data_IF_135671225783
#
_entry.id   IF_135671225783
#
_cell.length_a   1.000
_cell.length_b   1.000
_cell.length_c   1.000
_cell.angle_alpha   90.00
_cell.angle_beta   90.00
_cell.angle_gamma   90.00
#
_symmetry.space_group_name_H-M   'P 1'
#
loop_
_entity.id
_entity.type
_entity.pdbx_description
1 polymer ?
#
# COMPACT_ATOMS: atom_id res chain seq x y z
N UNK A 1 23.04 -13.27 6.64
CA UNK A 1 22.22 -12.78 7.64
C UNK A 1 21.91 -13.68 8.84
N UNK A 2 21.40 -13.99 10.29
CA UNK A 2 21.15 -14.60 11.14
C UNK A 2 20.06 -14.58 10.95
N UNK A 3 19.01 -14.98 11.15
CA UNK A 3 17.37 -15.73 11.38
C UNK A 3 16.95 -14.65 12.14
N UNK A 4 17.34 -14.54 13.45
CA UNK A 4 17.37 -13.42 14.24
C UNK A 4 17.27 -11.96 13.29
N UNK A 5 17.62 -11.44 12.77
CA UNK A 5 18.15 -10.38 12.31
C UNK A 5 16.67 -10.49 11.04
N UNK A 6 17.03 -11.42 10.20
CA UNK A 6 15.82 -11.29 9.21
C UNK A 6 14.78 -11.21 9.88
N UNK A 7 14.20 -11.79 10.99
CA UNK A 7 13.03 -11.25 11.69
C UNK A 7 12.75 -10.02 12.44
N UNK A 8 14.18 -9.50 12.94
CA UNK A 8 13.94 -8.23 13.28
C UNK A 8 13.36 -7.21 11.93
N UNK A 9 14.20 -7.26 11.03
CA UNK A 9 13.93 -6.67 9.69
C UNK A 9 12.32 -6.68 9.09
N UNK A 10 12.05 -8.06 9.28
CA UNK A 10 10.60 -8.24 9.10
C UNK A 10 9.38 -7.49 10.21
N UNK A 11 9.97 -7.40 11.33
CA UNK A 11 8.87 -6.79 12.52
C UNK A 11 9.06 -5.50 12.00
N UNK A 12 10.41 -5.01 11.64
CA UNK A 12 10.58 -3.18 11.41
C UNK A 12 10.06 -2.66 10.46
N UNK A 13 9.72 -3.75 9.60
CA UNK A 13 9.25 -3.15 8.05
C UNK A 13 7.33 -3.53 8.06
N UNK A 14 7.05 -4.29 9.74
CA UNK A 14 5.16 -4.16 9.02
C UNK A 14 4.55 -3.66 9.86
N UNK A 15 5.73 -2.73 11.21
CA UNK A 15 5.78 -1.54 11.90
C UNK A 15 5.33 -0.30 11.30
N UNK A 16 6.90 -0.33 10.06
CA UNK A 16 6.60 1.00 8.87
C UNK A 16 5.47 0.57 7.84
N UNK A 17 5.25 -0.58 7.42
CA UNK A 17 4.05 -0.88 6.55
C UNK A 17 2.94 0.13 6.93
N UNK A 18 2.48 0.00 8.54
CA UNK A 18 1.26 0.35 9.20
C UNK A 18 1.50 1.70 9.58
N UNK A 19 2.41 1.83 9.91
CA UNK A 19 3.20 4.04 9.70
C UNK A 19 2.76 4.37 8.40
N UNK A 20 3.19 4.14 7.45
CA UNK A 20 3.45 4.29 5.68
C UNK A 20 1.78 4.31 5.94
N UNK A 21 1.29 3.61 6.12
CA UNK A 21 -0.53 3.14 5.65
C UNK A 21 -1.21 4.79 6.14
N UNK A 22 -0.69 4.93 7.85
CA UNK A 22 -1.56 6.21 8.21
C UNK A 22 -1.24 7.13 7.79
N UNK A 23 0.39 7.64 7.24
CA UNK A 23 0.54 8.75 7.07
C UNK A 23 -0.35 8.75 5.36
N UNK A 24 0.21 7.77 4.46
CA UNK A 24 -0.93 8.33 3.44
C UNK A 24 -2.35 8.35 3.03
N UNK A 25 -3.26 7.59 3.88
CA UNK A 25 -4.31 7.61 4.07
C UNK A 25 -5.23 9.53 3.94
N UNK A 26 -4.50 10.49 4.76
CA UNK A 26 -5.04 11.84 4.82
C UNK A 26 -4.57 12.62 3.68
N UNK A 27 -3.34 12.10 3.26
CA UNK A 27 -2.83 12.52 2.07
C UNK A 27 -3.72 11.99 0.86
N UNK A 28 -3.88 10.93 0.69
CA UNK A 28 -4.81 10.63 -0.25
C UNK A 28 -6.29 11.10 -0.31
N UNK A 29 -6.83 10.82 1.03
CA UNK A 29 -8.31 11.80 1.20
C UNK A 29 -8.20 13.18 0.60
N UNK A 30 -7.07 14.10 1.13
CA UNK A 30 -7.20 15.27 0.79
C UNK A 30 -6.88 15.73 -0.48
N UNK A 31 -6.07 14.63 -1.44
CA UNK A 31 -6.22 14.81 -2.94
C UNK A 31 -7.61 14.32 -3.56
N UNK A 32 -7.76 14.02 -2.82
CA UNK A 32 -9.33 13.48 -3.43
C UNK A 32 -10.09 14.49 -3.29
N UNK A 33 -10.07 15.50 -2.29
CA UNK A 33 -10.74 16.36 -2.06
C UNK A 33 -10.12 17.60 -2.56
N UNK A 34 -9.41 17.43 -3.50
CA UNK A 34 -8.88 18.68 -4.30
C UNK A 34 -8.94 18.44 -5.92
N UNK A 35 -9.64 17.11 -6.11
CA UNK A 35 -9.94 16.98 -7.31
C UNK A 35 -10.75 17.82 -8.34
N UNK A 36 -10.62 17.58 -9.16
CA UNK A 36 -11.58 18.68 -10.31
C UNK A 36 -12.88 17.48 -9.98
N UNK A 37 -14.43 18.35 -9.97
CA UNK A 37 -15.71 17.82 -9.70
C UNK A 37 -16.00 16.52 -10.86
N UNK A 38 -16.06 17.12 -11.81
CA UNK A 38 -15.75 16.28 -13.24
C UNK A 38 -14.80 14.93 -13.18
N UNK A 39 -13.96 14.89 -12.72
CA UNK A 39 -12.67 13.77 -12.55
C UNK A 39 -13.49 12.89 -11.43
N UNK A 40 -13.86 13.73 -10.63
CA UNK A 40 -14.30 13.22 -9.07
C UNK A 40 -15.57 11.93 -9.54
N UNK A 41 -16.50 12.80 -10.04
CA UNK A 41 -17.73 12.08 -10.58
C UNK A 41 -17.34 10.79 -11.79
N UNK A 42 -16.63 10.89 -12.18
CA UNK A 42 -15.74 10.38 -12.72
C UNK A 42 -15.17 8.68 -12.71
N UNK A 43 -14.17 9.17 -11.71
CA UNK A 43 -14.01 8.47 -10.48
C UNK A 43 -14.85 7.37 -9.92
N UNK A 44 -16.16 8.06 -9.29
CA UNK A 44 -17.41 7.51 -8.43
C UNK A 44 -17.83 6.31 -9.33
N UNK A 45 -18.53 7.05 -10.51
CA UNK A 45 -18.93 6.47 -11.44
C UNK A 45 -17.95 4.72 -11.82
N UNK A 46 -16.92 5.05 -11.68
CA UNK A 46 -16.01 4.00 -12.21
C UNK A 46 -15.81 2.94 -11.40
N UNK A 47 -16.22 3.10 -9.99
CA UNK A 47 -15.80 2.53 -8.58
C UNK A 47 -16.35 1.71 -8.66
N UNK A 48 -16.63 0.63 -8.57
CA UNK A 48 -17.39 -1.04 -8.22
C UNK A 48 -17.57 -1.26 -6.66
N UNK A 49 -16.61 -0.28 -6.08
CA UNK A 49 -16.05 -0.44 -4.31
C UNK A 49 -14.97 -0.09 -3.84
N UNK A 50 -14.60 0.37 -2.72
CA UNK A 50 -13.49 -0.46 -2.23
C UNK A 50 -12.63 -1.46 -2.43
N UNK A 51 -11.56 -1.37 -2.60
CA UNK A 51 -10.83 -2.53 -3.44
C UNK A 51 -10.30 -3.61 -2.43
N UNK A 52 -10.02 -2.93 -1.16
CA UNK A 52 -9.75 -4.19 -0.54
C UNK A 52 -11.21 -4.90 0.13
N UNK A 53 -12.13 -4.36 0.27
CA UNK A 53 -13.25 -4.91 0.47
C UNK A 53 -13.91 -5.87 -0.61
N UNK A 54 -13.64 -5.59 -1.83
CA UNK A 54 -13.55 -6.41 -3.60
C UNK A 54 -12.87 -7.39 -3.12
N UNK A 55 -11.57 -7.14 -2.84
CA UNK A 55 -10.38 -8.21 -2.34
C UNK A 55 -11.05 -9.46 -1.50
N UNK A 56 -11.26 -9.03 0.14
CA UNK A 56 -11.98 -10.01 0.65
C UNK A 56 -13.00 -10.46 0.12
N UNK A 57 -14.02 -9.97 -0.62
CA UNK A 57 -15.46 -10.85 -0.94
C UNK A 57 -14.89 -11.78 -1.95
N UNK A 58 -13.80 -11.62 -3.11
CA UNK A 58 -13.90 -12.55 -3.96
C UNK A 58 -12.45 -13.74 -3.59
N UNK A 59 -11.94 -13.42 -2.44
CA UNK A 59 -10.54 -14.25 -2.16
C UNK A 59 -11.72 -15.17 -1.12
N UNK A 60 -12.17 -15.09 -0.19
CA UNK A 60 -13.05 -15.79 0.78
C UNK A 60 -14.19 -16.55 -0.49
N UNK A 61 -15.36 -15.80 -1.18
CA UNK A 61 -15.72 -16.53 -2.74
C UNK A 61 -15.20 -17.56 -2.91
N UNK A 62 -13.87 -17.49 -3.13
CA UNK A 62 -13.41 -18.61 -3.88
C UNK A 62 -13.39 -19.73 -3.37
N UNK A 63 -12.94 -19.60 -1.75
CA UNK A 63 -13.44 -20.56 -0.70
C UNK A 63 -14.62 -20.98 -0.32
N UNK A 64 -15.43 -20.16 -1.40
CA UNK A 64 -17.20 -21.05 -0.89
C UNK A 64 -17.51 -20.06 0.77
N UNK A 65 -17.06 -18.99 1.18
CA UNK A 65 -17.09 -18.26 2.00
C UNK A 65 -17.69 -16.90 1.77
N UNK A 66 -19.23 -16.69 2.18
CA UNK A 66 -19.90 -15.36 1.68
C UNK A 66 -19.78 -14.63 3.22
N UNK A 67 -18.62 -13.48 3.30
CA UNK A 67 -18.44 -12.48 4.28
C UNK A 67 -19.67 -11.34 4.56
N UNK A 68 -19.92 -10.93 5.43
CA UNK A 68 -21.47 -10.13 5.34
C UNK A 68 -21.22 -9.35 6.93
N UNK A 69 -22.02 -8.10 6.62
CA UNK A 69 -21.39 -7.53 7.92
C UNK A 69 -19.63 -7.16 8.70
N UNK A 70 -20.01 -7.61 10.29
CA UNK A 70 -18.73 -7.50 10.56
C UNK A 70 -17.78 -8.30 10.22
N UNK A 71 -17.77 -9.19 9.53
CA UNK A 71 -17.06 -10.07 9.49
C UNK A 71 -16.09 -10.10 7.85
N UNK A 72 -17.04 -9.26 6.83
CA UNK A 72 -16.90 -8.47 6.14
C UNK A 72 -15.94 -7.19 6.51
N UNK A 73 -16.59 -7.03 7.25
CA UNK A 73 -15.68 -5.41 7.61
C UNK A 73 -14.36 -5.86 8.15
N UNK A 74 -13.81 -6.60 8.77
CA UNK A 74 -13.08 -6.96 9.19
C UNK A 74 -11.75 -7.92 8.67
N UNK A 75 -12.35 -8.25 7.38
CA UNK A 75 -11.76 -9.04 6.42
C UNK A 75 -11.14 -7.68 5.35
N UNK A 76 -11.81 -7.40 4.81
CA UNK A 76 -11.74 -5.53 4.64
C UNK A 76 -10.09 -5.04 5.14
N UNK A 77 -10.46 -4.42 6.34
CA UNK A 77 -9.52 -3.96 6.98
C UNK A 77 -8.31 -4.79 6.92
N UNK A 78 -8.24 -6.64 7.10
CA UNK A 78 -7.51 -7.39 6.90
C UNK A 78 -6.27 -7.31 5.64
N UNK A 79 -7.36 -7.01 4.72
CA UNK A 79 -6.49 -6.73 3.01
C UNK A 79 -6.23 -5.56 3.11
N UNK A 80 -6.72 -4.37 3.70
CA UNK A 80 -6.19 -3.07 3.39
C UNK A 80 -4.89 -3.10 3.77
N UNK A 81 -4.99 -3.60 5.08
CA UNK A 81 -3.04 -3.76 6.16
C UNK A 81 -2.57 -3.95 5.48
N UNK A 82 -2.89 -5.60 5.45
CA UNK A 82 -1.91 -6.60 4.81
C UNK A 82 -1.22 -6.28 3.51
N UNK A 83 -2.03 -5.68 2.90
CA UNK A 83 -1.07 -5.35 1.49
C UNK A 83 -0.23 -4.07 1.86
N UNK A 84 -0.17 -3.13 2.64
CA UNK A 84 1.34 -2.29 3.05
C UNK A 84 1.76 -3.37 3.68
N UNK A 85 1.83 -3.97 4.63
CA UNK A 85 2.68 -4.75 5.53
C UNK A 85 3.38 -5.97 4.74
N UNK A 86 2.46 -6.43 3.27
CA UNK A 86 3.26 -7.10 2.59
C UNK A 86 4.34 -6.43 1.67
N UNK A 87 4.19 -5.57 1.32
CA UNK A 87 4.79 -4.84 0.33
C UNK A 87 6.47 -3.79 1.03
N UNK A 88 5.89 -3.63 2.58
CA UNK A 88 7.07 -2.85 2.90
C UNK A 88 8.73 -3.29 3.53
N UNK A 89 8.50 -4.59 3.42
CA UNK A 89 9.78 -5.33 3.59
C UNK A 89 10.89 -4.69 2.05
N UNK A 90 10.17 -4.46 1.06
CA UNK A 90 10.72 -4.37 -0.33
C UNK A 90 11.32 -2.97 0.41
N UNK A 91 11.75 -2.13 1.24
CA UNK A 91 12.02 -0.92 1.39
C UNK A 91 13.54 -1.55 2.27
N UNK A 92 13.55 -2.44 2.88
CA UNK A 92 14.32 -3.81 3.70
C UNK A 92 15.56 -4.03 2.66
N UNK A 93 14.87 -5.14 1.48
CA UNK A 93 15.37 -5.60 0.73
C UNK A 93 16.27 -4.46 -0.21
N UNK A 94 16.05 -3.41 -0.64
CA UNK A 94 16.68 -2.78 -1.19
C UNK A 94 17.64 -1.92 -0.68
N UNK A 95 17.62 -1.80 0.81
CA UNK A 95 18.53 -0.72 1.84
C UNK A 95 19.54 -1.70 1.86
N UNK A 96 19.22 -3.14 2.31
CA UNK A 96 20.07 -4.02 3.27
C UNK A 96 20.92 -4.96 2.00
N UNK A 97 20.22 -5.06 1.12
CA UNK A 97 20.44 -5.92 0.19
C UNK A 97 21.35 -5.22 -1.87
N UNK A 98 20.54 -3.99 -2.20
CA UNK A 98 21.08 -3.15 -2.88
C UNK A 98 21.92 -2.07 -3.04
N UNK A 99 21.98 -1.88 -1.31
CA UNK A 99 22.95 -0.85 -0.91
C UNK A 99 22.37 0.48 -1.44
N UNK A 100 21.00 0.43 -1.37
CA UNK A 100 20.20 1.76 -2.24
C UNK A 100 19.87 3.18 -1.25
N UNK A 101 20.33 3.93 -1.34
CA UNK A 101 20.26 5.15 -0.23
C UNK A 101 18.64 5.29 0.04
N UNK A 102 18.50 5.85 1.45
CA UNK A 102 16.83 6.02 1.84
C UNK A 102 16.34 6.69 1.35
N UNK A 103 16.49 7.68 0.35
CA UNK A 103 15.33 8.16 -0.28
C UNK A 103 14.94 7.45 -1.43
N UNK A 104 15.95 6.92 -2.10
CA UNK A 104 15.61 6.09 -3.45
C UNK A 104 15.08 5.08 -3.40
N UNK A 105 14.90 4.17 -1.88
CA UNK A 105 14.83 3.24 -1.47
C UNK A 105 13.22 2.93 -1.25
N UNK A 106 12.98 4.47 -0.25
CA UNK A 106 11.47 4.71 -0.09
C UNK A 106 11.05 5.35 -1.35
N UNK A 107 11.43 5.84 -2.19
CA UNK A 107 10.65 6.00 -3.52
C UNK A 107 10.12 5.26 -4.30
N UNK A 108 11.22 4.07 -4.46
CA UNK A 108 11.20 2.70 -5.34
C UNK A 108 10.34 1.85 -4.95
N UNK A 109 9.97 2.17 -3.54
CA UNK A 109 9.19 1.01 -2.92
C UNK A 109 7.41 1.78 -3.22
N UNK A 110 7.47 2.55 -3.01
CA UNK A 110 6.11 3.97 -3.01
C UNK A 110 5.82 3.40 -4.47
N UNK A 111 6.86 3.46 -5.60
CA UNK A 111 6.60 3.43 -7.19
C UNK A 111 6.38 1.99 -7.49
N UNK A 112 6.95 1.22 -6.43
CA UNK A 112 6.81 -0.12 -7.24
C UNK A 112 5.72 -0.61 -6.43
N UNK A 113 4.77 -0.31 -4.97
CA UNK A 113 3.61 -0.57 -5.12
C UNK A 113 2.65 0.02 -6.24
N UNK A 114 2.73 1.43 -6.33
CA UNK A 114 1.43 1.72 -7.58
C UNK A 114 1.51 1.18 -8.49
N UNK A 115 2.84 0.77 -9.39
CA UNK A 115 2.50 0.95 -10.02
C UNK A 115 2.12 -0.86 -10.34
N UNK A 116 2.39 -1.81 -9.72
CA UNK A 116 2.45 -3.16 -9.64
C UNK A 116 0.99 -3.71 -9.28
N UNK A 117 0.83 -3.19 -7.79
CA UNK A 117 -0.18 -3.18 -6.79
C UNK A 117 -1.27 -2.71 -7.62
N UNK A 118 -1.87 -1.32 -7.32
CA UNK A 118 -2.77 -0.75 -8.39
C UNK A 118 -2.79 -0.73 -9.70
N UNK A 119 -2.01 -0.52 -10.52
CA UNK A 119 -2.11 -0.73 -12.13
C UNK A 119 -2.07 -1.79 -12.55
N UNK A 120 -1.65 -2.79 -12.27
CA UNK A 120 -1.17 -4.28 -12.50
C UNK A 120 -2.36 -5.33 -11.56
N UNK A 121 -2.13 -5.55 -10.49
CA UNK A 121 -2.33 -6.63 -9.51
C UNK A 121 -3.97 -6.38 -9.33
N UNK A 122 -4.50 -4.52 -9.36
CA UNK A 122 -5.74 -4.80 -8.81
C UNK A 122 -6.88 -5.30 -9.66
N UNK A 123 -6.54 -4.34 -10.65
CA UNK A 123 -7.10 -4.64 -11.89
C UNK A 123 -7.10 -5.88 -12.39
N UNK A 124 -6.14 -6.48 -12.23
CA UNK A 124 -6.21 -7.86 -13.17
C UNK A 124 -6.72 -8.95 -12.52
N UNK A 125 -6.66 -8.91 -10.92
CA UNK A 125 -7.62 -9.30 -10.27
C UNK A 125 -9.11 -9.26 -9.85
N UNK A 126 -9.51 -8.24 -10.55
CA UNK A 126 -11.02 -7.42 -10.62
C UNK A 126 -11.24 -7.01 -8.88
N UNK A 127 -9.96 -6.29 -8.11
CA UNK A 127 -10.73 -5.80 -7.52
C UNK A 127 -11.00 -4.56 -7.48
N UNK A 128 -10.97 -3.46 -8.52
CA UNK A 128 -10.89 -2.51 -8.97
C UNK A 128 -11.61 -2.56 -10.45
N UNK A 129 -12.36 -1.63 -10.97
CA UNK A 129 -12.49 -1.34 -12.59
C UNK A 129 -11.51 -1.07 -13.47
N UNK A 130 -11.06 -1.60 -14.84
CA UNK A 130 -10.10 -1.69 -15.60
C UNK A 130 -9.23 0.18 -15.48
N UNK A 131 -8.51 -0.04 -15.15
CA UNK A 131 -7.62 1.23 -15.07
C UNK A 131 -7.78 2.52 -16.02
N UNK A 132 -8.29 2.26 -17.39
CA UNK A 132 -8.58 3.06 -18.37
C UNK A 132 -10.29 3.65 -18.19
N UNK A 133 -10.88 3.18 -17.10
CA UNK A 133 -12.07 3.67 -16.82
C UNK A 133 -11.97 4.87 -15.87
N UNK A 134 -10.74 5.08 -14.97
CA UNK A 134 -10.17 6.02 -14.05
C UNK A 134 -9.78 7.60 -14.80
N UNK A 135 -10.08 8.60 -14.31
CA UNK A 135 -9.59 9.58 -14.94
C UNK A 135 -7.96 9.57 -14.30
N UNK A 136 -6.99 10.40 -15.41
CA UNK A 136 -5.40 10.55 -15.37
C UNK A 136 -5.00 11.14 -13.79
N UNK A 137 -5.93 11.74 -13.30
CA UNK A 137 -6.07 12.53 -11.63
C UNK A 137 -6.20 11.38 -11.16
N UNK A 138 -6.54 10.33 -10.98
CA UNK A 138 -6.69 9.18 -10.03
C UNK A 138 -5.41 8.58 -9.32
N UNK A 139 -4.81 7.98 -10.69
CA UNK A 139 -3.78 7.52 -11.02
C UNK A 139 -2.10 8.48 -10.26
N UNK A 140 -2.60 9.48 -10.64
CA UNK A 140 -1.12 10.25 -10.01
C UNK A 140 -2.02 10.33 -8.47
N UNK A 141 -3.28 10.59 -8.03
CA UNK A 141 -3.40 11.09 -7.01
C UNK A 141 -2.77 9.58 -6.24
N UNK A 142 -3.05 8.07 -6.69
CA UNK A 142 -2.59 7.08 -6.16
C UNK A 142 -1.30 6.89 -6.00
N UNK A 143 -0.42 7.52 -6.88
CA UNK A 143 0.99 7.84 -7.22
C UNK A 143 1.60 8.82 -5.91
N UNK A 144 1.14 9.68 -5.96
CA UNK A 144 1.84 10.06 -4.90
C UNK A 144 1.49 10.06 -3.24
N UNK A 145 0.35 9.25 -3.47
CA UNK A 145 0.17 9.03 -1.83
C UNK A 145 1.02 7.24 -1.89
N UNK A 146 1.01 6.70 -2.58
CA UNK A 146 2.24 5.69 -1.99
C UNK A 146 3.75 5.79 -2.72
N UNK A 147 4.10 7.38 -3.21
CA UNK A 147 5.32 8.17 -2.85
C UNK A 147 5.35 8.88 -1.14
N UNK A 148 4.05 8.89 -0.54
CA UNK A 148 4.40 9.42 0.78
C UNK A 148 4.24 7.83 1.81
N UNK A 149 3.88 6.83 1.30
CA UNK A 149 4.08 5.37 1.83
C UNK A 149 5.45 5.21 1.70
N UNK A 150 6.36 4.72 0.72
CA UNK A 150 7.34 4.45 1.14
C UNK A 150 8.34 5.24 1.64
N UNK A 151 8.47 6.66 1.47
CA UNK A 151 8.89 7.66 2.33
C UNK A 151 8.55 7.43 3.81
N UNK A 152 7.43 7.31 4.37
CA UNK A 152 6.95 7.03 5.55
C UNK A 152 7.69 5.98 6.00
N UNK A 153 7.59 4.30 5.08
CA UNK A 153 8.49 3.11 5.31
C UNK A 153 9.76 3.42 5.77
N UNK A 154 10.40 4.29 5.05
CA UNK A 154 11.44 4.79 4.84
C UNK A 154 11.94 5.50 6.09
N UNK A 155 11.64 6.55 6.90
CA UNK A 155 11.61 7.24 8.35
C UNK A 155 11.57 6.22 8.76
N UNK A 156 10.72 5.20 9.01
CA UNK A 156 10.47 4.68 10.08
C UNK A 156 11.34 3.42 9.89
N UNK A 157 11.71 2.82 9.29
CA UNK A 157 12.30 2.13 9.37
C UNK A 157 13.93 2.31 9.61
N UNK A 158 14.01 3.54 8.98
CA UNK A 158 15.70 4.03 9.66
C UNK A 158 15.91 4.73 10.93
N UNK A 159 14.55 4.78 11.38
CA UNK A 159 14.45 5.55 12.30
C UNK A 159 14.38 4.23 13.88
N UNK A 160 13.85 3.23 13.31
CA UNK A 160 14.22 2.02 14.38
C UNK A 160 15.39 1.21 14.12
N UNK A 161 15.58 1.09 13.40
CA UNK A 161 17.48 0.87 13.06
C UNK A 161 18.15 1.52 13.77
N UNK A 162 17.91 3.02 13.96
CA UNK A 162 18.80 3.98 14.47
C UNK A 162 19.05 3.94 15.89
N UNK A 163 18.01 3.80 16.48
CA UNK A 163 16.99 3.23 17.94
C UNK A 163 18.05 2.17 18.52
N UNK A 164 18.01 1.38 17.64
CA UNK A 164 18.59 -0.32 17.95
C UNK A 164 20.26 -0.27 17.55
N UNK A 165 21.08 0.67 16.68
CA UNK A 165 22.61 1.07 16.92
C UNK A 165 22.40 0.15 15.53
N UNK A 166 22.01 -0.15 14.12
CA UNK A 166 21.52 -1.10 13.19
C UNK A 166 21.50 -0.84 11.78
N UNK A 167 22.06 0.36 11.92
CA UNK A 167 22.12 1.16 9.82
C UNK A 167 22.75 0.13 8.99
N UNK A 168 22.36 0.29 8.21
CA UNK A 168 22.62 -0.51 7.19
C UNK A 168 23.93 0.15 6.33
#
# INVERSE_FOLDING_TARGET
>A
MKVAEALEDLATAWVAGYVGTKAMEPVSMKLYELEPARDRAREDAARPGPPYELAAKKIFGAAGIMLEGKALERASMFMHYGLALSWSPLYVLLRRRAGMGVVAAGLLTGTAMSLIADETMTPLAGFSAPNRAYPLVTHLRGFAAHQVFGLAVAATCEALWALRGRRP
#
